data_IF_229126497878
#
_entry.id   IF_229126497878
#
_cell.length_a   1.000
_cell.length_b   1.000
_cell.length_c   1.000
_cell.angle_alpha   90.00
_cell.angle_beta   90.00
_cell.angle_gamma   90.00
#
_symmetry.space_group_name_H-M   'P 1'
#
loop_
_entity.id
_entity.type
_entity.pdbx_description
1 polymer ?
#
# COMPACT_ATOMS: atom_id res chain seq x y z
N UNK A 1 -8.06 -14.70 -15.76
CA UNK A 1 -6.98 -15.03 -14.72
C UNK A 1 -7.57 -14.16 -14.14
N UNK A 2 -7.12 -12.56 -13.96
CA UNK A 2 -7.47 -12.14 -12.84
C UNK A 2 -9.34 -12.17 -12.57
N UNK A 3 -9.88 -11.60 -13.87
CA UNK A 3 -11.48 -11.91 -13.83
C UNK A 3 -11.74 -13.09 -13.19
N UNK A 4 -11.52 -14.36 -12.65
CA UNK A 4 -11.67 -15.74 -12.48
C UNK A 4 -11.12 -15.07 -11.01
N UNK A 5 -10.20 -14.57 -10.82
CA UNK A 5 -10.01 -14.70 -9.06
C UNK A 5 -10.94 -13.59 -8.61
N UNK A 6 -11.03 -12.78 -8.89
CA UNK A 6 -11.94 -11.22 -8.68
C UNK A 6 -13.25 -12.39 -8.27
N UNK A 7 -13.82 -12.67 -9.38
CA UNK A 7 -15.10 -13.38 -9.25
C UNK A 7 -15.38 -14.54 -8.04
N UNK A 8 -14.26 -15.16 -7.89
CA UNK A 8 -14.09 -16.21 -6.68
C UNK A 8 -14.18 -15.56 -5.60
N UNK A 9 -13.46 -14.62 -5.04
CA UNK A 9 -13.56 -13.49 -3.71
C UNK A 9 -14.82 -12.74 -3.61
N UNK A 10 -15.27 -12.59 -5.22
CA UNK A 10 -16.61 -11.94 -4.68
C UNK A 10 -18.48 -13.42 -4.61
N UNK A 11 -17.78 -14.57 -4.94
CA UNK A 11 -18.35 -15.50 -4.43
C UNK A 11 -18.21 -16.34 -2.95
N UNK A 12 -17.37 -15.95 -2.09
CA UNK A 12 -16.97 -16.15 -0.93
C UNK A 12 -18.67 -15.74 0.03
N UNK A 13 -19.08 -16.55 0.55
CA UNK A 13 -20.49 -16.21 1.16
C UNK A 13 -19.84 -15.42 2.91
N UNK A 14 -20.66 -14.89 3.06
CA UNK A 14 -20.70 -14.10 4.40
C UNK A 14 -19.83 -12.41 4.13
N UNK A 15 -19.20 -12.57 2.75
CA UNK A 15 -18.99 -11.02 2.75
C UNK A 15 -20.35 -9.95 2.12
N UNK A 16 -20.31 -9.01 3.56
CA UNK A 16 -20.92 -7.78 2.70
C UNK A 16 -20.32 -6.49 2.19
N UNK A 17 -21.03 -6.43 0.90
CA UNK A 17 -20.73 -5.83 -0.50
C UNK A 17 -21.58 -4.74 -0.44
N UNK A 18 -22.33 -4.62 0.50
CA UNK A 18 -24.01 -4.07 0.27
C UNK A 18 -22.99 -1.97 0.69
N UNK A 19 -22.37 -2.01 1.61
CA UNK A 19 -21.76 -1.21 2.43
C UNK A 19 -19.92 -0.62 1.70
N UNK A 20 -20.09 -0.30 0.65
CA UNK A 20 -18.62 0.22 -0.01
C UNK A 20 -18.16 1.05 0.73
N UNK A 21 -17.26 0.66 0.92
CA UNK A 21 -16.02 1.95 1.57
C UNK A 21 -15.00 3.33 0.69
N UNK A 22 -14.94 4.00 1.64
CA UNK A 22 -14.58 5.41 0.91
C UNK A 22 -12.93 5.59 0.82
N UNK A 23 -12.16 4.77 1.74
CA UNK A 23 -10.82 4.46 1.72
C UNK A 23 -10.53 3.46 2.84
N UNK A 24 -9.03 2.50 2.19
CA UNK A 24 -8.76 1.67 3.21
C UNK A 24 -7.54 1.84 3.29
N UNK A 25 -7.12 1.97 4.46
CA UNK A 25 -5.44 2.65 4.94
C UNK A 25 -5.03 0.81 5.62
N UNK A 26 -4.01 0.97 4.49
CA UNK A 26 -3.23 -0.30 4.61
C UNK A 26 -1.67 -0.04 6.15
N UNK A 27 -1.32 -0.70 7.06
CA UNK A 27 -0.83 -0.35 7.49
C UNK A 27 -0.98 0.86 9.04
N UNK A 28 -2.31 0.83 8.93
CA UNK A 28 -2.94 2.33 9.74
C UNK A 28 -2.16 2.33 10.84
N UNK A 29 -1.53 1.87 11.92
CA UNK A 29 -1.07 1.54 13.70
C UNK A 29 -1.67 2.63 14.05
N UNK A 30 -1.86 3.91 14.01
CA UNK A 30 -2.30 4.87 14.57
C UNK A 30 -3.87 5.44 14.20
N UNK A 31 -3.98 4.69 12.93
CA UNK A 31 -5.77 5.01 12.55
C UNK A 31 -5.13 6.47 11.74
N UNK A 32 -3.99 7.11 11.40
CA UNK A 32 -3.96 8.55 11.62
C UNK A 32 -5.03 9.81 9.98
N UNK A 33 -4.42 8.44 9.13
CA UNK A 33 -5.54 8.56 7.97
C UNK A 33 -6.51 8.35 7.83
N UNK A 34 -7.18 7.12 8.26
CA UNK A 34 -8.65 6.85 8.68
C UNK A 34 -9.30 7.42 9.61
N UNK A 35 -8.42 8.30 10.09
CA UNK A 35 -9.62 9.22 11.54
C UNK A 35 -9.85 10.26 10.76
N UNK A 36 -8.71 11.08 9.93
CA UNK A 36 -9.23 11.97 8.99
C UNK A 36 -9.82 12.22 7.99
N UNK A 37 -9.75 11.02 7.49
CA UNK A 37 -10.95 10.24 6.43
C UNK A 37 -12.49 10.56 7.35
N UNK A 38 -12.54 9.79 7.87
CA UNK A 38 -13.92 10.40 8.90
C UNK A 38 -14.53 11.31 9.64
N UNK A 39 -13.34 12.26 10.05
CA UNK A 39 -13.46 13.38 10.22
C UNK A 39 -14.04 14.36 9.06
N UNK A 40 -14.06 14.05 7.53
CA UNK A 40 -13.79 14.27 6.55
C UNK A 40 -15.35 13.98 6.16
N UNK A 41 -16.61 13.18 6.91
CA UNK A 41 -17.15 12.66 6.58
C UNK A 41 -17.40 11.32 5.57
N UNK A 42 -16.11 10.84 5.31
CA UNK A 42 -15.88 9.63 4.75
C UNK A 42 -16.05 8.74 5.73
N UNK A 43 -16.16 7.14 4.94
CA UNK A 43 -16.22 5.84 5.21
C UNK A 43 -14.76 5.14 5.12
N UNK A 44 -14.46 5.12 6.35
CA UNK A 44 -12.58 4.21 6.21
C UNK A 44 -12.55 3.32 6.78
N UNK A 45 -11.37 2.88 6.37
CA UNK A 45 -11.09 1.15 7.37
C UNK A 45 -9.74 0.96 7.54
N UNK A 46 -9.51 1.45 9.13
CA UNK A 46 -7.98 0.95 9.09
C UNK A 46 -7.40 -0.75 9.35
N UNK A 47 -6.79 -1.16 8.84
CA UNK A 47 -6.20 -2.21 8.47
C UNK A 47 -4.62 -2.30 9.54
N UNK A 48 -4.38 -2.99 10.68
CA UNK A 48 -3.08 -3.20 10.95
C UNK A 48 -3.39 -4.66 11.71
N UNK A 49 -2.00 -5.48 12.12
CA UNK A 49 -2.12 -6.05 12.71
C UNK A 49 -1.85 -6.03 14.00
N UNK A 50 -1.86 -4.74 14.59
CA UNK A 50 -1.85 -4.77 16.23
C UNK A 50 -3.94 -4.42 16.35
N UNK A 51 -4.36 -4.10 15.21
CA UNK A 51 -5.93 -4.47 15.97
C UNK A 51 -6.38 -5.86 15.61
N UNK A 52 -5.55 -7.09 14.75
CA UNK A 52 -6.09 -8.04 14.77
C UNK A 52 -4.86 -8.43 14.24
N UNK A 53 -3.90 -9.57 15.08
CA UNK A 53 -2.84 -10.05 14.50
C UNK A 53 -2.77 -11.07 13.90
N UNK A 54 -4.40 -11.80 13.68
CA UNK A 54 -5.07 -12.90 12.83
C UNK A 54 -5.22 -12.83 11.23
N UNK A 55 -6.71 -11.37 11.27
CA UNK A 55 -7.46 -11.08 10.52
C UNK A 55 -6.64 -10.15 9.80
N UNK A 56 -5.34 -8.90 10.31
CA UNK A 56 -5.42 -7.91 10.12
C UNK A 56 -3.89 -8.30 9.62
N UNK A 57 -3.05 -9.68 9.82
CA UNK A 57 -1.45 -9.74 9.36
C UNK A 57 -1.11 -9.85 8.16
N UNK A 58 -0.70 -9.04 7.06
CA UNK A 58 -0.75 -9.15 5.60
C UNK A 58 0.10 -10.29 5.02
N UNK A 59 1.05 -10.87 6.29
CA UNK A 59 1.91 -11.95 5.93
C UNK A 59 1.03 -13.46 5.97
N UNK A 60 0.13 -13.33 6.75
CA UNK A 60 -0.39 -14.28 7.12
C UNK A 60 -1.76 -14.17 5.62
N UNK A 61 -2.42 -15.65 5.36
CA UNK A 61 -3.14 -15.95 4.42
C UNK A 61 -4.71 -15.17 4.59
N UNK A 62 -4.55 -15.74 5.66
CA UNK A 62 -6.42 -14.49 6.35
C UNK A 62 -6.49 -13.63 6.19
N UNK A 63 -5.34 -12.88 6.95
CA UNK A 63 -5.09 -11.16 6.86
C UNK A 63 -5.28 -10.91 5.02
N UNK A 64 -4.42 -11.60 4.66
CA UNK A 64 -4.09 -10.77 2.95
C UNK A 64 -5.55 -11.19 2.43
N UNK A 65 -6.53 -12.21 1.92
CA UNK A 65 -7.62 -11.84 1.85
C UNK A 65 -8.72 -11.25 2.52
N UNK A 66 -8.24 -10.79 3.79
CA UNK A 66 -8.98 -9.98 4.68
C UNK A 66 -8.88 -8.31 4.08
N UNK A 67 -7.59 -8.05 2.88
CA UNK A 67 -6.88 -6.95 2.77
C UNK A 67 -7.37 -6.67 1.42
N UNK A 68 -7.62 -8.26 0.55
CA UNK A 68 -7.65 -7.94 -0.98
C UNK A 68 -9.56 -7.61 -0.69
N UNK A 69 -10.44 -8.32 0.19
CA UNK A 69 -11.79 -7.76 0.27
C UNK A 69 -12.01 -6.56 0.49
N UNK A 70 -11.21 -5.57 1.36
CA UNK A 70 -11.11 -4.65 1.73
C UNK A 70 -11.23 -3.80 0.32
N UNK A 71 -10.01 -3.70 -0.48
CA UNK A 71 -9.42 -3.19 -1.57
C UNK A 71 -10.79 -3.23 -2.37
N UNK A 72 -11.60 -4.66 -2.42
CA UNK A 72 -12.74 -4.77 -3.45
C UNK A 72 -13.92 -4.26 -3.42
N UNK A 73 -13.73 -4.01 -1.52
CA UNK A 73 -15.27 -3.63 -1.79
C UNK A 73 -15.06 -2.21 -1.20
N UNK A 74 -14.10 -1.33 -1.61
CA UNK A 74 -13.78 0.12 -2.26
C UNK A 74 -14.87 0.79 -3.30
N UNK A 75 -15.53 1.95 -3.39
CA UNK A 75 -16.29 2.35 -4.53
C UNK A 75 -14.86 3.05 -5.34
N UNK A 76 -15.54 2.64 -6.21
CA UNK A 76 -14.73 3.02 -7.88
C UNK A 76 -14.60 4.71 -7.28
N UNK A 77 -13.61 5.11 -7.85
CA UNK A 77 -12.78 6.31 -7.11
C UNK A 77 -12.25 6.49 -5.61
N UNK A 78 -12.59 5.73 -5.08
CA UNK A 78 -12.18 5.58 -3.85
C UNK A 78 -10.18 5.43 -3.48
N UNK A 79 -10.40 5.18 -2.57
CA UNK A 79 -8.58 5.71 -2.08
C UNK A 79 -8.26 4.32 -1.14
N UNK A 80 -7.01 4.05 -1.48
CA UNK A 80 -6.07 3.35 -0.86
C UNK A 80 -4.68 3.69 -0.27
N UNK A 81 -4.85 3.60 0.85
CA UNK A 81 -2.89 4.56 1.27
C UNK A 81 -2.51 3.05 2.34
N UNK A 82 -1.20 3.21 1.72
CA UNK A 82 -0.44 2.05 2.20
C UNK A 82 0.92 2.24 2.82
N UNK A 83 1.71 1.92 4.00
CA UNK A 83 2.30 2.69 4.48
C UNK A 83 3.53 1.01 4.82
N UNK A 84 3.38 0.30 3.89
CA UNK A 84 4.55 -0.90 4.42
C UNK A 84 5.55 -0.88 5.17
N UNK A 85 6.26 -1.86 6.24
CA UNK A 85 6.97 -1.74 6.96
C UNK A 85 8.20 -1.18 6.58
N UNK A 86 9.09 -0.26 6.95
CA UNK A 86 10.11 0.48 6.28
C UNK A 86 11.16 -0.27 6.64
N UNK A 87 11.59 -0.99 7.82
CA UNK A 87 12.62 -1.59 8.92
C UNK A 87 13.71 -2.17 8.52
N UNK A 88 13.43 -3.04 7.29
CA UNK A 88 13.72 -3.93 6.30
C UNK A 88 14.64 -3.27 4.94
N UNK A 89 14.23 -2.36 5.00
CA UNK A 89 14.58 -1.44 3.57
C UNK A 89 15.56 -0.12 3.72
N UNK A 90 15.85 0.62 5.33
CA UNK A 90 16.53 1.89 4.86
C UNK A 90 17.97 0.72 4.98
N UNK A 91 18.51 2.32 5.23
CA UNK A 91 20.60 2.06 5.40
C UNK A 91 20.44 1.40 6.50
N UNK A 92 19.99 1.57 7.69
CA UNK A 92 20.33 0.71 8.71
C UNK A 92 20.47 -0.59 8.95
N UNK A 93 19.59 -1.19 8.20
CA UNK A 93 19.23 -2.31 7.85
C UNK A 93 20.47 -3.37 7.03
N UNK A 94 20.71 -2.61 6.31
CA UNK A 94 21.84 -3.09 5.12
C UNK A 94 22.63 -4.47 5.54
N UNK A 95 22.93 -4.25 6.86
CA UNK A 95 24.10 -4.92 7.13
C UNK A 95 23.78 -6.48 7.64
N UNK A 96 22.44 -6.83 8.55
CA UNK A 96 21.81 -7.92 8.08
C UNK A 96 20.66 -8.36 7.29
N UNK A 97 20.35 -7.48 6.74
CA UNK A 97 19.28 -8.13 5.68
C UNK A 97 20.22 -8.52 4.25
N UNK A 98 21.43 -7.69 3.92
CA UNK A 98 22.35 -8.09 3.11
C UNK A 98 21.64 -7.51 1.71
N UNK A 99 20.71 -6.61 2.04
CA UNK A 99 20.26 -5.29 0.71
C UNK A 99 20.93 -4.44 0.04
N UNK A 100 21.31 -4.55 -1.16
CA UNK A 100 21.96 -3.37 -2.28
C UNK A 100 20.63 -3.13 -2.68
N UNK A 101 21.51 -1.96 -3.59
CA UNK A 101 20.60 -1.49 -5.14
C UNK A 101 20.64 -2.50 -6.04
N UNK A 102 21.83 -3.16 -6.13
CA UNK A 102 21.86 -4.47 -6.86
C UNK A 102 21.08 -6.00 -6.79
N UNK A 103 20.95 -6.01 -5.32
CA UNK A 103 20.29 -6.93 -4.80
C UNK A 103 19.30 -6.80 -3.54
N UNK A 104 18.26 -6.17 -4.54
CA UNK A 104 17.37 -5.46 -3.41
C UNK A 104 16.08 -6.02 -2.60
N UNK A 105 16.32 -7.82 -2.75
CA UNK A 105 15.82 -8.68 -2.16
C UNK A 105 16.36 -8.89 -1.05
N UNK A 106 17.65 -8.61 -0.69
CA UNK A 106 18.49 -9.02 0.13
C UNK A 106 19.14 -10.57 0.31
N UNK A 107 19.47 -11.13 1.53
CA UNK A 107 19.45 -12.48 2.08
C UNK A 107 18.17 -13.17 2.32
N UNK A 108 18.39 -14.51 1.35
CA UNK A 108 17.47 -15.41 1.72
C UNK A 108 17.33 -15.94 3.27
N UNK A 109 18.42 -15.87 3.82
CA UNK A 109 18.45 -15.93 5.45
C UNK A 109 18.47 -14.98 6.34
N UNK A 110 17.91 -14.16 5.81
CA UNK A 110 17.79 -13.00 6.90
C UNK A 110 16.01 -12.92 6.86
N UNK A 111 15.58 -13.16 8.06
CA UNK A 111 13.64 -13.64 7.90
C UNK A 111 13.36 -12.41 7.82
N UNK A 112 13.65 -10.99 8.19
CA UNK A 112 13.49 -9.44 8.12
C UNK A 112 13.27 -9.04 6.34
N UNK A 113 14.54 -9.74 5.74
CA UNK A 113 13.84 -9.43 4.38
C UNK A 113 13.38 -10.46 3.54
N UNK A 114 13.25 -11.77 3.96
CA UNK A 114 12.26 -12.73 3.47
C UNK A 114 10.44 -12.24 3.79
N UNK A 115 10.06 -11.76 5.02
CA UNK A 115 9.12 -11.31 5.61
C UNK A 115 8.76 -9.79 4.82
N UNK A 116 9.60 -8.84 4.71
CA UNK A 116 10.17 -7.68 3.41
C UNK A 116 9.28 -7.64 2.57
N UNK A 117 10.05 -8.81 1.05
CA UNK A 117 9.89 -9.16 0.17
C UNK A 117 8.14 -9.91 -0.10
N UNK A 118 7.62 -10.97 1.01
CA UNK A 118 6.66 -11.13 1.12
C UNK A 118 5.77 -10.28 1.14
N UNK A 119 5.76 -9.04 2.05
CA UNK A 119 4.83 -8.04 2.46
C UNK A 119 4.95 -7.05 0.94
N UNK A 120 5.58 -7.11 0.24
CA UNK A 120 5.69 -6.25 -0.78
C UNK A 120 4.87 -6.65 -1.70
N UNK A 121 5.93 -8.10 -1.96
CA UNK A 121 4.87 -8.95 -3.07
C UNK A 121 3.17 -8.59 -3.10
N UNK A 122 2.90 -8.77 -2.24
CA UNK A 122 1.54 -8.51 -1.99
C UNK A 122 0.71 -7.26 -1.60
N UNK A 123 1.60 -6.40 -1.57
CA UNK A 123 1.22 -4.96 -1.67
C UNK A 123 0.88 -4.44 -2.81
N UNK A 124 2.18 -5.21 -3.59
CA UNK A 124 1.90 -4.71 -5.70
C UNK A 124 0.66 -5.29 -5.85
N UNK A 125 -0.18 -6.69 -6.17
CA UNK A 125 -0.71 -7.01 -6.28
C UNK A 125 -2.04 -6.47 -5.98
N UNK A 126 -2.02 -6.24 -4.33
CA UNK A 126 -3.38 -5.47 -4.30
C UNK A 126 -3.59 -3.73 -4.56
N UNK A 127 -2.30 -3.13 -5.06
CA UNK A 127 -2.24 -2.18 -5.56
C UNK A 127 -2.38 -2.46 -7.15
N UNK A 128 -2.22 -3.59 -7.65
CA UNK A 128 -3.11 -3.77 -9.23
C UNK A 128 -4.31 -4.21 -8.98
N UNK A 129 -4.81 -5.04 -8.00
CA UNK A 129 -6.56 -4.53 -8.07
C UNK A 129 -7.26 -3.35 -7.66
N UNK A 130 -6.53 -2.63 -7.08
CA UNK A 130 -6.74 -1.37 -6.61
C UNK A 130 -6.94 -0.20 -8.29
N UNK A 131 -5.93 -0.43 -9.09
CA UNK A 131 -5.89 0.19 -10.27
C UNK A 131 -6.56 -0.20 -11.26
N UNK A 132 -6.80 -1.39 -11.16
CA UNK A 132 -7.83 -2.08 -12.33
C UNK A 132 -9.54 -2.05 -12.21
N UNK A 133 -9.77 -1.35 -10.73
CA UNK A 133 -11.20 -0.88 -10.30
C UNK A 133 -11.14 0.55 -10.17
N UNK A 134 -10.09 1.33 -10.75
CA UNK A 134 -9.93 2.89 -10.93
C UNK A 134 -10.29 3.45 -9.43
N UNK A 135 -9.12 2.70 -8.52
CA UNK A 135 -9.12 3.75 -6.97
C UNK A 135 -7.86 4.16 -7.01
N UNK A 136 -7.83 5.31 -6.33
CA UNK A 136 -6.31 5.74 -6.51
C UNK A 136 -5.72 5.35 -5.53
N UNK A 137 -4.85 4.99 -5.45
CA UNK A 137 -3.59 4.42 -4.32
C UNK A 137 -2.21 5.50 -4.29
N UNK A 138 -1.84 5.70 -2.68
CA UNK A 138 -0.73 6.11 -1.94
C UNK A 138 0.42 4.91 -1.31
N UNK A 139 1.81 4.74 -1.71
CA UNK A 139 2.16 3.93 -1.32
C UNK A 139 3.18 4.85 -0.60
N UNK A 140 3.66 4.74 1.01
CA UNK A 140 4.30 5.32 1.67
C UNK A 140 5.60 4.92 1.76
N UNK A 141 6.64 5.39 1.77
CA UNK A 141 8.29 4.92 2.03
C UNK A 141 9.34 5.69 2.35
N UNK A 142 10.12 5.78 3.65
CA UNK A 142 11.05 6.63 3.97
C UNK A 142 12.09 6.87 2.23
N UNK A 143 12.55 8.26 2.56
CA UNK A 143 13.61 8.74 0.87
C UNK A 143 15.13 7.69 1.62
N UNK A 144 15.60 6.91 0.74
CA UNK A 144 16.62 6.24 0.68
C UNK A 144 16.37 4.69 1.06
N UNK A 145 14.64 4.21 1.41
CA UNK A 145 14.66 2.80 0.87
C UNK A 145 14.65 1.94 -0.27
N UNK A 146 15.74 1.18 -0.29
CA UNK A 146 15.66 0.09 -1.10
C UNK A 146 14.33 -0.45 -2.03
N UNK A 147 13.47 -0.13 -1.34
CA UNK A 147 12.02 -0.51 -2.24
C UNK A 147 11.64 -0.59 -3.09
N UNK A 148 12.38 0.68 -3.64
CA UNK A 148 11.90 1.17 -4.87
C UNK A 148 12.40 0.42 -6.00
N UNK A 149 13.59 -0.49 -5.90
CA UNK A 149 14.35 -0.84 -6.46
C UNK A 149 13.98 -2.80 -6.87
N UNK A 150 13.20 -2.83 -5.84
CA UNK A 150 12.82 -4.39 -5.61
C UNK A 150 12.22 -4.65 -6.84
N UNK A 151 12.27 -6.17 -7.76
CA UNK A 151 11.29 -6.56 -8.89
C UNK A 151 9.90 -6.31 -8.73
N UNK A 152 9.38 -6.50 -8.02
CA UNK A 152 7.97 -5.88 -7.71
C UNK A 152 7.88 -4.56 -7.77
N UNK A 153 8.38 -3.54 -7.36
CA UNK A 153 7.86 -2.18 -7.66
C UNK A 153 8.20 -1.89 -8.91
N UNK A 154 9.27 -2.41 -9.39
CA UNK A 154 9.68 -2.55 -11.04
C UNK A 154 8.79 -2.57 -12.02
N UNK A 155 7.82 -3.85 -11.50
CA UNK A 155 6.78 -4.36 -12.35
C UNK A 155 6.04 -3.52 -12.18
N UNK A 156 5.66 -3.41 -11.04
CA UNK A 156 3.80 -2.22 -10.51
C UNK A 156 4.86 -0.63 -11.84
N UNK A 157 5.77 -0.20 -11.79
CA UNK A 157 6.05 1.30 -12.64
C UNK A 157 6.50 0.76 -13.93
N UNK A 158 6.47 -0.68 -14.25
CA UNK A 158 6.25 -1.06 -15.76
C UNK A 158 5.10 -0.76 -16.28
N UNK A 159 4.00 -1.48 -15.55
CA UNK A 159 2.60 -1.98 -15.42
C UNK A 159 1.93 -0.37 -15.69
N UNK A 160 1.93 0.29 -14.88
CA UNK A 160 1.09 1.22 -14.46
C UNK A 160 2.05 3.07 -14.63
N UNK A 161 1.07 4.07 -15.20
CA UNK A 161 2.40 5.38 -14.19
C UNK A 161 1.98 5.45 -13.09
N UNK A 162 3.14 5.87 -12.82
CA UNK A 162 3.31 5.80 -11.38
C UNK A 162 4.02 7.41 -11.30
N UNK A 163 3.54 8.58 -10.35
CA UNK A 163 4.07 9.83 -10.00
C UNK A 163 4.00 9.56 -8.44
N UNK A 164 5.57 10.11 -8.45
CA UNK A 164 6.45 9.86 -6.99
C UNK A 164 6.40 11.23 -6.88
N UNK A 165 6.27 12.10 -5.42
CA UNK A 165 6.56 12.90 -5.03
C UNK A 165 7.54 12.73 -3.46
N UNK A 166 8.19 13.78 -3.21
CA UNK A 166 8.95 14.02 -2.15
C UNK A 166 8.62 14.85 -1.05
N UNK A 167 8.17 14.62 -0.11
CA UNK A 167 7.96 15.24 1.11
C UNK A 167 8.42 15.32 2.49
N UNK A 168 9.03 15.88 3.02
CA UNK A 168 9.36 16.30 4.45
C UNK A 168 7.87 16.01 5.68
N UNK A 169 7.98 14.94 6.52
CA UNK A 169 6.96 15.03 7.58
C UNK A 169 6.75 16.40 8.49
N UNK A 170 7.72 17.40 8.66
CA UNK A 170 7.75 18.67 9.49
C UNK A 170 6.97 19.68 8.52
N UNK A 171 6.49 19.51 7.53
CA UNK A 171 6.26 20.78 6.73
C UNK A 171 4.71 20.24 6.77
N UNK A 172 4.07 19.18 7.34
CA UNK A 172 2.86 19.01 7.52
C UNK A 172 2.92 18.79 8.95
N UNK A 173 3.20 19.44 10.53
CA UNK A 173 3.79 19.21 11.79
C UNK A 173 4.28 18.07 12.22
N UNK A 174 4.66 17.13 11.35
CA UNK A 174 5.60 16.30 12.45
C UNK A 174 6.67 16.56 12.74
N UNK A 175 7.04 16.07 14.03
CA UNK A 175 7.79 15.65 14.96
C UNK A 175 9.35 15.90 14.53
N UNK A 176 9.28 15.58 13.40
CA UNK A 176 10.86 15.48 12.43
C UNK A 176 11.02 15.58 10.96
N UNK A 177 11.89 15.73 10.47
CA UNK A 177 12.12 15.96 9.01
C UNK A 177 11.19 14.54 8.14
N UNK A 178 11.76 13.47 8.60
CA UNK A 178 11.55 12.44 8.36
C UNK A 178 11.28 12.89 6.92
N UNK A 179 12.36 12.03 6.04
CA UNK A 179 11.95 12.63 4.16
C UNK A 179 11.13 11.24 3.57
N UNK A 180 10.37 11.68 3.05
CA UNK A 180 9.67 10.51 2.80
C UNK A 180 9.12 10.79 1.06
N UNK A 181 9.07 9.48 0.20
CA UNK A 181 8.65 9.43 -1.32
C UNK A 181 7.36 8.71 -0.71
N UNK A 182 6.13 9.59 -1.42
CA UNK A 182 4.78 9.03 -1.81
C UNK A 182 4.79 8.61 -3.13
N UNK A 183 4.48 7.63 -3.51
CA UNK A 183 4.30 6.74 -4.95
C UNK A 183 2.86 6.79 -4.89
N UNK A 184 1.95 6.74 -6.23
CA UNK A 184 0.96 6.73 -6.14
C UNK A 184 0.05 6.60 -7.65
N UNK A 185 -0.54 6.42 -7.97
CA UNK A 185 -1.78 6.65 -9.07
C UNK A 185 -1.48 8.25 -9.76
N UNK A 186 -1.92 8.78 -10.90
CA UNK A 186 -2.31 9.89 -11.72
C UNK A 186 -3.64 9.83 -10.25
N UNK A 187 -3.72 10.93 -10.18
CA UNK A 187 -5.38 11.76 -9.94
C UNK A 187 -5.97 11.42 -10.89
N UNK A 188 -7.23 11.52 -11.42
CA UNK A 188 -7.91 11.85 -12.51
C UNK A 188 -7.93 13.34 -12.44
N UNK A 189 -8.11 14.11 -11.00
CA UNK A 189 -8.02 15.75 -10.65
C UNK A 189 -6.62 16.55 -11.95
N UNK A 190 -5.74 15.47 -11.93
CA UNK A 190 -4.38 16.08 -12.93
C UNK A 190 -4.51 16.09 -14.01
N UNK A 191 -5.30 14.75 -14.64
CA UNK A 191 -4.86 14.69 -16.26
C UNK A 191 -6.13 15.69 -17.15
N UNK A 192 -7.58 16.32 -15.86
CA UNK A 192 -8.41 17.34 -16.67
C UNK A 192 -7.56 18.86 -16.63
N UNK A 193 -6.50 19.00 -16.01
CA UNK A 193 -5.89 20.44 -15.40
C UNK A 193 -4.73 20.64 -16.72
N UNK A 194 -4.33 19.00 -17.43
CA UNK A 194 -3.33 19.03 -18.28
C UNK A 194 -3.90 19.69 -19.54
N UNK A 195 -5.04 19.68 -19.58
CA UNK A 195 -6.14 19.90 -21.40
C UNK A 195 -6.62 21.58 -21.31
N UNK A 196 -6.21 21.96 -20.27
CA UNK A 196 -6.00 23.33 -20.16
C UNK A 196 -5.13 24.57 -19.54
N UNK A 197 -3.56 24.09 -20.26
CA UNK A 197 -2.81 24.99 -19.58
C UNK A 197 -1.85 25.14 -21.54
#
# INVERSE_FOLDING_TARGET
VLSVLAALIFALPGLNWNWPSDHVELFSGQAAVSRAEIEEGRTAMAYDVEYDPEMMNILGTKGYIHACFQILNLKRGGHLTLAPVCSSWVYLSRGSTGRSRSRPEGSPYSPSAVAGNTMLYRCVILILFASSRGIWWCLEQPRGSLMQFHPAMQILMKKQKVVRKFLNMCDFNGASQKPTWLYSSPSALFETLSISL
#
